data_IF_049660386487
#
_entry.id   IF_049660386487
#
_cell.length_a   1.000
_cell.length_b   1.000
_cell.length_c   1.000
_cell.angle_alpha   90.00
_cell.angle_beta   90.00
_cell.angle_gamma   90.00
#
_symmetry.space_group_name_H-M   'P 1'
#
loop_
_entity.id
_entity.type
_entity.pdbx_description
1 polymer ?
#
# COMPACT_ATOMS: atom_id res chain seq x y z
N UNK A 1 0.09 -3.34 15.55
CA UNK A 1 1.78 -3.00 15.47
C UNK A 1 1.72 -2.32 14.55
N UNK A 2 2.99 -1.72 14.36
CA UNK A 2 3.40 -0.84 13.37
C UNK A 2 3.41 -1.18 11.70
N UNK A 3 2.42 -0.77 10.78
CA UNK A 3 2.32 -1.20 9.73
C UNK A 3 3.52 -1.33 9.08
N UNK A 4 3.66 -2.38 8.03
CA UNK A 4 4.86 -3.32 7.55
C UNK A 4 4.79 -2.78 5.76
N UNK A 5 6.16 -3.16 5.53
CA UNK A 5 5.48 -2.82 3.83
C UNK A 5 5.58 -4.26 3.41
N UNK A 6 5.10 -4.00 2.03
CA UNK A 6 3.98 -5.25 1.40
C UNK A 6 4.98 -6.28 0.78
N UNK A 7 6.36 -5.97 0.81
CA UNK A 7 7.77 -6.56 0.37
C UNK A 7 8.16 -7.38 1.87
N UNK A 8 8.06 -7.21 2.82
CA UNK A 8 7.55 -7.82 4.00
C UNK A 8 6.58 -9.08 4.14
N UNK A 9 5.24 -8.89 3.48
CA UNK A 9 4.27 -9.70 3.51
C UNK A 9 4.57 -10.38 2.24
N UNK A 10 4.83 -9.97 1.64
CA UNK A 10 5.08 -11.10 0.14
C UNK A 10 5.96 -12.36 0.20
N UNK A 11 7.32 -11.74 0.73
CA UNK A 11 8.28 -12.61 1.03
C UNK A 11 7.73 -13.62 2.20
N UNK A 12 7.12 -13.73 3.05
CA UNK A 12 6.92 -14.57 4.02
C UNK A 12 5.53 -15.27 3.27
N UNK A 13 4.48 -14.61 2.62
CA UNK A 13 3.69 -15.21 1.74
C UNK A 13 4.39 -16.30 0.90
N UNK A 14 5.35 -16.25 0.01
CA UNK A 14 6.07 -17.00 -1.22
C UNK A 14 6.62 -17.92 0.05
N UNK A 15 7.28 -18.07 0.73
CA UNK A 15 7.79 -18.47 1.77
C UNK A 15 7.07 -20.26 2.28
N UNK A 16 5.33 -19.68 2.85
CA UNK A 16 4.62 -20.39 3.19
C UNK A 16 3.36 -20.97 1.90
N UNK A 17 4.03 -20.81 0.71
CA UNK A 17 2.81 -21.18 -0.36
C UNK A 17 1.41 -20.39 -0.33
N UNK A 18 1.43 -19.42 0.41
CA UNK A 18 0.13 -18.64 0.43
C UNK A 18 0.22 -17.00 -0.52
N UNK A 19 -1.42 -16.57 -0.77
CA UNK A 19 -1.11 -15.09 -0.71
C UNK A 19 -1.89 -14.33 0.17
N UNK A 20 -1.63 -13.13 -0.37
CA UNK A 20 -2.15 -11.67 0.86
C UNK A 20 -3.26 -11.47 0.05
N UNK A 21 -4.44 -11.20 0.45
CA UNK A 21 -5.38 -10.30 0.29
C UNK A 21 -5.12 -9.05 0.14
N UNK A 22 -5.45 -7.95 -0.95
CA UNK A 22 -5.35 -7.02 -1.14
C UNK A 22 -7.07 -6.25 -1.39
N UNK A 23 -7.08 -5.30 -0.80
CA UNK A 23 -8.37 -4.99 -0.09
C UNK A 23 -8.42 -3.51 -0.24
N UNK A 24 -9.24 -1.81 -1.52
CA UNK A 24 -9.44 -1.11 -1.33
C UNK A 24 -10.13 -0.79 -0.72
N UNK A 25 -10.24 0.96 0.21
CA UNK A 25 -10.86 1.52 0.44
C UNK A 25 -10.72 2.64 0.83
N UNK A 26 -12.26 3.22 0.88
CA UNK A 26 -12.45 4.72 0.17
C UNK A 26 -13.56 5.63 1.90
N UNK A 27 -12.98 4.97 3.06
CA UNK A 27 -14.02 5.01 3.74
C UNK A 27 -13.26 4.39 5.42
N UNK A 28 -13.91 4.82 6.66
CA UNK A 28 -13.45 4.07 8.01
C UNK A 28 -14.16 3.43 7.84
N UNK A 29 -15.45 2.96 7.43
CA UNK A 29 -16.08 1.72 7.73
C UNK A 29 -15.34 0.47 6.84
N UNK A 30 -15.16 0.65 5.50
CA UNK A 30 -14.17 0.26 4.84
C UNK A 30 -12.83 -0.71 5.46
N UNK A 31 -11.95 0.24 6.29
CA UNK A 31 -10.95 0.30 6.85
C UNK A 31 -11.16 -0.82 7.21
N UNK A 32 -12.14 -0.50 8.74
CA UNK A 32 -12.67 -1.50 9.69
C UNK A 32 -13.09 -2.69 9.38
N UNK A 33 -13.50 -2.96 8.73
CA UNK A 33 -14.22 -4.07 8.00
C UNK A 33 -13.12 -5.09 7.84
N UNK A 34 -12.11 -4.57 7.04
CA UNK A 34 -10.44 -5.22 6.22
C UNK A 34 -10.11 -5.33 7.70
N UNK A 35 -9.82 -4.49 8.58
CA UNK A 35 -8.84 -5.44 9.94
C UNK A 35 -9.87 -6.07 10.40
N UNK A 36 -10.92 -5.74 10.54
CA UNK A 36 -11.53 -7.07 11.69
C UNK A 36 -11.36 -8.16 10.77
N UNK A 37 -12.00 -8.64 9.85
CA UNK A 37 -11.46 -9.50 9.05
C UNK A 37 -10.56 -10.27 8.87
N UNK A 38 -9.31 -9.19 8.33
CA UNK A 38 -7.89 -9.93 8.83
C UNK A 38 -7.49 -10.57 10.13
N UNK A 39 -7.97 -9.72 11.32
CA UNK A 39 -8.06 -10.00 12.89
C UNK A 39 -8.67 -11.51 13.09
N UNK A 40 -9.68 -11.44 12.14
CA UNK A 40 -11.11 -12.81 12.33
C UNK A 40 -9.97 -14.35 11.90
N UNK A 41 -9.65 -13.30 10.54
CA UNK A 41 -8.56 -14.65 9.85
C UNK A 41 -7.59 -15.05 10.15
N UNK A 42 -7.00 -14.41 11.45
CA UNK A 42 -5.40 -14.38 11.61
C UNK A 42 -4.37 -14.61 10.48
N UNK A 43 -4.67 -13.80 9.88
CA UNK A 43 -4.52 -13.00 7.95
C UNK A 43 -3.84 -12.11 7.95
N UNK A 44 -2.60 -11.88 7.47
CA UNK A 44 -1.96 -10.68 6.96
C UNK A 44 -2.69 -9.68 5.60
N UNK A 45 -2.84 -8.71 5.92
CA UNK A 45 -3.78 -7.86 4.82
C UNK A 45 -2.86 -6.79 4.03
N UNK A 46 -3.11 -6.09 3.11
CA UNK A 46 -3.19 -5.18 2.36
C UNK A 46 -4.10 -4.29 2.45
N UNK A 47 -4.13 -3.01 2.90
CA UNK A 47 -4.99 -1.80 2.69
C UNK A 47 -4.49 -1.24 1.65
N UNK A 48 -5.25 -1.13 0.41
CA UNK A 48 -4.77 -0.25 -0.51
C UNK A 48 -6.03 1.28 -0.91
N UNK A 49 -5.32 1.86 -1.53
CA UNK A 49 -5.73 2.85 -1.92
C UNK A 49 -5.87 3.79 -3.57
N UNK A 50 -6.80 3.70 -3.59
CA UNK A 50 -6.53 4.19 -5.40
C UNK A 50 -6.94 5.71 -5.68
N UNK A 51 -6.11 6.56 -6.59
CA UNK A 51 -5.91 8.06 -6.80
C UNK A 51 -7.40 8.34 -6.51
N UNK A 52 -8.81 7.69 -7.05
CA UNK A 52 -9.51 8.24 -7.01
C UNK A 52 -10.42 8.39 -5.63
N UNK A 53 -9.43 7.26 -4.34
CA UNK A 53 -10.09 6.45 -2.82
C UNK A 53 -9.44 8.32 -2.29
N UNK A 54 -8.32 8.71 -2.79
CA UNK A 54 -7.24 9.36 -1.77
C UNK A 54 -7.79 10.49 -2.33
N UNK A 55 -8.18 11.07 -3.75
CA UNK A 55 -9.12 12.32 -4.42
C UNK A 55 -10.27 12.32 -3.05
N UNK A 56 -11.49 11.86 -3.21
CA UNK A 56 -12.37 11.14 -2.53
C UNK A 56 -12.03 11.73 -0.96
N UNK A 57 -11.33 10.55 0.02
CA UNK A 57 -11.61 10.64 1.62
C UNK A 57 -10.61 12.03 2.00
N UNK A 58 -9.17 12.10 1.07
CA UNK A 58 -7.66 12.80 1.66
C UNK A 58 -6.62 11.71 1.89
N UNK A 59 -5.75 12.16 1.41
CA UNK A 59 -4.52 11.20 1.89
C UNK A 59 -4.12 11.01 3.22
N UNK A 60 -4.33 12.24 3.94
CA UNK A 60 -3.73 12.27 5.06
C UNK A 60 -5.37 11.29 6.46
N UNK A 61 -6.35 11.52 5.46
CA UNK A 61 -7.41 10.72 6.45
C UNK A 61 -6.92 9.29 6.18
N UNK A 62 -7.21 8.61 4.98
CA UNK A 62 -6.91 7.61 4.41
C UNK A 62 -5.54 6.60 5.45
N UNK A 63 -4.15 7.46 5.27
CA UNK A 63 -3.20 7.06 6.50
C UNK A 63 -3.68 7.02 7.82
N UNK A 64 -4.32 8.06 8.52
CA UNK A 64 -4.45 8.13 9.28
C UNK A 64 -5.42 7.08 10.25
N UNK A 65 -6.08 7.33 9.48
CA UNK A 65 -7.46 5.37 9.88
C UNK A 65 -6.61 4.15 9.75
N UNK A 66 -6.20 4.14 8.39
CA UNK A 66 -5.27 2.73 8.58
C UNK A 66 -4.10 2.49 9.49
N UNK A 67 -3.01 3.47 9.81
CA UNK A 67 -2.42 3.14 11.29
C UNK A 67 -3.13 3.57 12.20
N UNK A 68 -3.78 3.81 12.32
CA UNK A 68 -4.74 3.54 13.71
C UNK A 68 -5.03 1.96 14.57
N UNK A 69 -5.95 1.72 12.98
CA UNK A 69 -6.27 0.32 12.50
C UNK A 69 -5.32 -1.15 12.96
N UNK A 70 -4.32 -0.52 12.39
CA UNK A 70 -3.29 -1.41 11.84
C UNK A 70 -2.37 -1.37 13.64
N UNK A 71 -2.30 -0.56 14.33
CA UNK A 71 -1.85 -0.36 15.56
C UNK A 71 -2.58 -1.21 16.51
N UNK A 72 -3.93 -1.21 16.54
CA UNK A 72 -4.95 -1.66 17.46
C UNK A 72 -5.22 -3.12 16.35
N UNK A 73 -4.70 -4.08 15.34
CA UNK A 73 -4.94 -5.38 14.62
C UNK A 73 -3.12 -6.07 15.64
N UNK A 74 -3.63 -7.28 15.76
CA UNK A 74 -2.70 -8.18 16.22
C UNK A 74 -1.95 -8.62 14.97
N UNK A 75 -2.46 -8.82 13.75
CA UNK A 75 -2.09 -8.68 12.55
C UNK A 75 -1.37 -7.76 11.44
N UNK A 76 0.00 -7.96 10.84
CA UNK A 76 0.75 -7.64 9.99
C UNK A 76 -0.25 -6.52 8.87
N UNK A 77 -0.21 -5.55 8.52
CA UNK A 77 -0.35 -4.54 7.85
C UNK A 77 -0.15 -3.62 7.15
N UNK A 78 -0.14 -3.72 5.50
CA UNK A 78 0.53 -2.63 4.88
C UNK A 78 -0.44 -2.04 4.04
N UNK A 79 -0.23 -0.68 3.93
CA UNK A 79 -1.09 0.50 3.41
C UNK A 79 0.38 0.68 1.75
N UNK A 80 -0.88 0.59 0.36
CA UNK A 80 -0.45 0.40 -0.55
C UNK A 80 -1.03 1.29 -1.45
N UNK A 81 -0.70 2.39 -2.14
CA UNK A 81 -1.17 2.93 -3.35
C UNK A 81 -1.42 1.82 -4.57
N UNK A 82 -2.63 1.83 -4.80
CA UNK A 82 -2.81 1.10 -6.03
C UNK A 82 -3.53 1.89 -7.36
N UNK A 83 -2.54 1.65 -8.41
CA UNK A 83 -2.25 1.83 -9.81
C UNK A 83 -2.14 3.61 -9.58
N UNK A 84 -0.80 4.06 -8.97
CA UNK A 84 -0.54 5.30 -9.42
C UNK A 84 -0.07 5.64 -10.73
N UNK A 85 -0.13 6.72 -11.23
CA UNK A 85 0.18 7.25 -12.70
C UNK A 85 1.09 7.99 -13.02
N UNK A 86 1.78 8.38 -11.73
CA UNK A 86 2.44 9.98 -11.87
C UNK A 86 3.78 9.49 -10.59
N UNK A 87 4.58 9.67 -11.00
CA UNK A 87 5.99 9.97 -10.05
C UNK A 87 5.75 10.73 -8.91
N UNK A 88 5.29 11.73 -8.98
CA UNK A 88 4.23 12.99 -7.76
C UNK A 88 3.25 12.07 -7.05
N UNK A 89 2.47 11.58 -8.00
CA UNK A 89 1.73 11.21 -6.81
C UNK A 89 2.16 9.70 -6.10
N UNK A 90 2.99 9.08 -6.52
CA UNK A 90 3.40 8.40 -5.84
C UNK A 90 4.76 8.51 -4.64
N UNK A 91 5.09 9.47 -4.80
CA UNK A 91 6.10 10.55 -3.78
C UNK A 91 5.37 10.90 -2.57
N UNK A 92 4.26 11.65 -2.95
CA UNK A 92 2.97 12.11 -2.42
C UNK A 92 3.02 11.27 -1.23
N UNK A 93 2.10 10.06 -1.54
CA UNK A 93 1.90 8.55 -0.69
C UNK A 93 3.03 7.94 -0.20
N UNK A 94 4.08 8.10 -0.51
CA UNK A 94 5.71 7.43 0.36
C UNK A 94 5.94 8.76 1.47
N UNK A 95 5.66 10.30 1.43
CA UNK A 95 5.70 11.22 2.21
C UNK A 95 4.56 11.19 2.98
N UNK A 96 3.36 10.92 3.01
CA UNK A 96 1.75 10.59 3.78
C UNK A 96 2.26 9.67 4.48
N UNK A 97 2.95 8.38 3.97
CA UNK A 97 3.36 7.57 5.32
C UNK A 97 2.72 5.79 4.68
N UNK A 98 2.46 6.07 3.15
CA UNK A 98 2.08 4.80 2.49
C UNK A 98 3.27 3.73 2.94
N UNK A 99 3.43 1.89 2.63
CA UNK A 99 4.33 1.43 3.26
C UNK A 99 4.66 0.82 2.24
N UNK A 100 3.84 1.01 0.81
CA UNK A 100 4.30 0.20 -0.02
C UNK A 100 3.25 1.31 -1.67
N UNK A 101 3.75 1.53 -2.91
CA UNK A 101 3.50 2.35 -3.66
C UNK A 101 2.98 1.38 -5.01
N UNK A 102 2.32 1.17 -5.87
CA UNK A 102 2.90 0.81 -7.31
C UNK A 102 2.27 2.35 -8.35
N UNK A 103 3.58 2.17 -9.11
CA UNK A 103 3.64 3.16 -10.38
C UNK A 103 3.31 2.46 -11.21
N UNK A 104 2.20 2.95 -12.44
CA UNK A 104 1.61 1.75 -12.95
C UNK A 104 1.62 2.34 -14.47
N UNK A 105 2.61 2.21 -14.90
CA UNK A 105 3.91 2.56 -16.28
C UNK A 105 3.09 1.92 -17.50
N UNK A 106 1.82 0.94 -17.20
CA UNK A 106 1.09 0.03 -18.33
C UNK A 106 1.42 0.43 -19.67
N UNK A 107 1.01 2.11 -19.69
CA UNK A 107 0.87 2.44 -20.94
C UNK A 107 1.69 2.72 -21.91
N UNK A 108 2.77 3.13 -20.93
CA UNK A 108 3.95 3.60 -21.70
C UNK A 108 5.17 2.52 -22.40
N UNK A 109 5.55 3.00 -23.82
CA UNK A 109 6.69 1.87 -23.80
C UNK A 109 7.93 1.26 -22.92
N UNK A 110 7.93 -0.14 -23.15
CA UNK A 110 8.63 -0.68 -21.79
C UNK A 110 10.25 0.03 -21.39
N UNK A 111 10.55 0.95 -22.24
CA UNK A 111 11.78 1.52 -21.69
C UNK A 111 11.18 3.01 -21.07
N UNK A 112 10.37 3.80 -21.32
CA UNK A 112 9.39 4.76 -20.53
C UNK A 112 9.41 4.12 -18.73
N UNK A 113 8.66 3.12 -19.12
CA UNK A 113 7.82 2.34 -17.91
C UNK A 113 9.08 2.00 -16.49
N UNK A 114 10.36 1.03 -17.23
CA UNK A 114 11.72 1.17 -16.57
C UNK A 114 12.12 2.27 -16.04
N UNK A 115 12.07 3.10 -16.87
CA UNK A 115 12.71 4.54 -16.44
C UNK A 115 11.83 5.11 -15.32
N UNK A 116 10.64 5.55 -15.74
CA UNK A 116 9.53 6.28 -14.31
C UNK A 116 9.49 5.16 -13.39
N UNK A 117 10.31 3.59 -13.50
CA UNK A 117 9.46 2.67 -12.07
C UNK A 117 10.97 2.74 -11.26
N UNK A 118 12.14 2.77 -11.81
CA UNK A 118 13.21 3.50 -11.35
C UNK A 118 13.48 4.68 -10.57
N UNK A 119 12.87 5.97 -11.15
CA UNK A 119 12.89 7.16 -10.59
C UNK A 119 12.14 7.23 -8.99
N UNK A 120 10.67 6.10 -9.19
CA UNK A 120 10.02 5.81 -7.78
C UNK A 120 11.15 4.97 -7.04
N UNK A 121 11.33 4.17 -7.49
CA UNK A 121 12.48 3.20 -6.73
C UNK A 121 13.68 3.85 -5.94
N UNK A 122 14.45 4.90 -6.60
CA UNK A 122 15.28 5.81 -5.81
C UNK A 122 15.00 6.45 -4.61
N UNK A 123 13.62 6.92 -4.87
CA UNK A 123 13.05 7.64 -3.66
C UNK A 123 12.82 6.75 -2.35
N UNK A 124 11.79 5.87 -2.67
CA UNK A 124 11.36 4.41 -1.83
C UNK A 124 12.05 3.79 -0.84
N UNK A 125 13.60 3.26 -1.68
CA UNK A 125 14.46 2.39 -1.66
C UNK A 125 15.54 3.67 -0.15
N UNK A 126 15.74 4.85 -0.19
CA UNK A 126 16.01 5.83 0.62
C UNK A 126 14.93 5.45 2.13
N UNK A 127 13.99 5.82 1.92
CA UNK A 127 13.22 5.71 2.69
C UNK A 127 12.01 4.57 3.63
N UNK A 128 12.47 3.38 2.94
CA UNK A 128 12.19 2.02 3.37
C UNK A 128 10.73 1.75 3.14
N UNK A 129 10.37 1.48 1.51
CA UNK A 129 9.06 1.94 1.06
C UNK A 129 8.91 0.78 -0.06
N UNK A 130 8.39 -0.32 -0.31
CA UNK A 130 8.35 -1.15 -0.99
C UNK A 130 7.93 -0.65 -2.74
N UNK A 131 8.08 -1.25 -3.69
CA UNK A 131 7.37 -0.66 -5.05
C UNK A 131 6.65 -1.93 -6.02
N UNK A 132 5.67 -1.76 -6.22
CA UNK A 132 5.04 -2.69 -7.20
C UNK A 132 5.60 -1.71 -8.46
#
# INVERSE_FOLDING_TARGET
MPMVTMAELLAKAEAGGYAVGAFNCNNMEIVQAIIDAATLENAPVIVQASQGAIKYAGLDYIVAMTKIAAANSPVPVALHLDHGTSFEQAIRCIHGGFTSVMIDGSKLPLEENIALTNRVLDVARAVGVSVE
#
